data_IF_026155850547
#
_entry.id   IF_026155850547
#
_cell.length_a   1.000
_cell.length_b   1.000
_cell.length_c   1.000
_cell.angle_alpha   90.00
_cell.angle_beta   90.00
_cell.angle_gamma   90.00
#
_symmetry.space_group_name_H-M   'P 1'
#
loop_
_entity.id
_entity.type
_entity.pdbx_description
1 polymer ?
#
# COMPACT_ATOMS: atom_id res chain seq x y z
N UNK A 1 -2.53 14.34 7.23
CA UNK A 1 -2.13 13.90 8.17
C UNK A 1 -0.53 13.18 8.66
N UNK A 2 0.14 13.67 9.63
CA UNK A 2 1.65 13.54 9.88
C UNK A 2 1.08 12.29 10.94
N UNK A 3 1.38 10.94 10.30
CA UNK A 3 1.07 9.51 11.91
C UNK A 3 2.06 9.67 12.08
N UNK A 4 2.74 9.64 13.58
CA UNK A 4 3.44 9.91 14.64
C UNK A 4 4.72 8.55 14.47
N UNK A 5 5.96 8.96 13.96
CA UNK A 5 6.43 7.44 13.82
C UNK A 5 6.82 6.36 14.58
N UNK A 6 6.20 6.77 16.49
CA UNK A 6 5.93 5.55 17.22
C UNK A 6 4.74 5.05 16.91
N UNK A 7 3.95 5.62 16.50
CA UNK A 7 2.90 5.02 16.28
C UNK A 7 2.80 3.81 15.09
N UNK A 8 3.91 3.97 14.21
CA UNK A 8 3.93 3.10 12.82
C UNK A 8 4.79 2.29 13.59
N UNK A 9 5.77 2.62 14.11
CA UNK A 9 7.09 1.32 14.60
C UNK A 9 6.04 0.53 15.55
N UNK A 10 5.44 0.72 16.50
CA UNK A 10 4.53 -0.17 17.30
C UNK A 10 3.52 -0.73 16.17
N UNK A 11 3.02 -0.15 15.22
CA UNK A 11 2.30 -1.05 14.47
C UNK A 11 2.77 -2.11 13.42
N UNK A 12 3.91 -2.01 12.81
CA UNK A 12 4.95 -2.86 12.07
C UNK A 12 5.49 -3.91 13.05
N UNK A 13 5.52 -3.32 14.43
CA UNK A 13 6.02 -4.65 15.52
C UNK A 13 4.46 -5.75 15.78
N UNK A 14 3.68 -5.23 15.92
CA UNK A 14 1.99 -6.12 16.02
C UNK A 14 2.36 -6.61 14.54
N UNK A 15 2.05 -6.15 13.15
CA UNK A 15 1.96 -6.73 12.35
C UNK A 15 3.53 -7.50 11.74
N UNK A 16 4.36 -7.46 12.11
CA UNK A 16 5.11 -8.46 12.64
C UNK A 16 5.03 -9.61 12.89
N UNK A 17 4.42 -9.97 14.84
CA UNK A 17 3.95 -11.20 15.50
C UNK A 17 3.09 -11.68 14.46
N UNK A 18 2.28 -10.97 14.11
CA UNK A 18 0.64 -11.73 13.58
C UNK A 18 1.79 -12.48 12.07
N UNK A 19 2.25 -11.58 11.06
CA UNK A 19 2.75 -12.35 10.14
C UNK A 19 3.63 -13.63 10.47
N UNK A 20 4.72 -13.76 11.40
CA UNK A 20 5.25 -14.74 12.05
C UNK A 20 4.91 -15.54 12.02
N UNK A 21 3.68 -15.79 13.18
CA UNK A 21 2.15 -16.49 13.14
C UNK A 21 1.46 -17.00 12.10
N UNK A 22 1.86 -16.68 11.12
CA UNK A 22 0.98 -17.50 10.09
C UNK A 22 0.19 -16.31 8.93
N UNK A 23 -0.55 -15.69 9.36
CA UNK A 23 -1.41 -14.50 8.77
C UNK A 23 -0.99 -13.37 7.68
N UNK A 24 -1.19 -13.65 6.84
CA UNK A 24 -1.05 -13.51 5.08
C UNK A 24 -1.44 -11.70 5.25
N UNK A 25 -2.76 -11.73 5.73
CA UNK A 25 -3.54 -9.97 6.13
C UNK A 25 -2.33 -8.90 6.45
N UNK A 26 -1.95 -9.54 7.97
CA UNK A 26 -0.75 -9.28 8.61
C UNK A 26 0.75 -8.62 7.55
N UNK A 27 0.90 -10.16 7.00
CA UNK A 27 1.86 -9.53 6.05
C UNK A 27 1.69 -8.56 4.88
N UNK A 28 0.54 -8.63 4.38
CA UNK A 28 0.48 -7.77 3.25
C UNK A 28 0.47 -6.46 3.74
N UNK A 29 -0.25 -6.20 5.04
CA UNK A 29 -0.32 -4.78 5.54
C UNK A 29 1.25 -4.46 6.28
N UNK A 30 2.24 -4.93 6.78
CA UNK A 30 3.48 -4.65 6.84
C UNK A 30 4.20 -4.37 5.79
N UNK A 31 3.61 -4.94 4.37
CA UNK A 31 4.88 -4.36 3.11
C UNK A 31 4.12 -3.13 2.72
N UNK A 32 2.34 -3.11 2.87
CA UNK A 32 1.91 -1.54 2.40
C UNK A 32 2.83 -0.25 3.30
N UNK A 33 2.81 -0.85 4.64
CA UNK A 33 3.43 0.15 5.46
C UNK A 33 4.64 0.49 4.97
N UNK A 34 5.34 -0.16 4.62
CA UNK A 34 7.12 -0.25 4.70
C UNK A 34 7.00 0.65 3.18
N UNK A 35 6.00 0.21 1.96
CA UNK A 35 5.83 1.00 1.10
C UNK A 35 5.61 2.37 1.19
N UNK A 36 5.12 2.56 2.28
CA UNK A 36 4.15 4.37 2.50
C UNK A 36 5.35 5.03 3.14
N UNK A 37 6.49 4.41 4.45
CA UNK A 37 7.31 5.15 4.48
C UNK A 37 8.57 5.50 4.31
N UNK A 38 8.76 4.51 3.03
CA UNK A 38 10.02 4.34 2.52
C UNK A 38 10.21 5.16 1.19
N UNK A 39 8.99 5.14 0.43
CA UNK A 39 8.76 6.36 -0.78
C UNK A 39 8.48 7.55 -0.38
N UNK A 40 9.45 8.21 -1.15
CA UNK A 40 9.24 10.14 -1.14
C UNK A 40 7.78 10.23 -1.89
N UNK A 41 6.83 10.30 -0.81
CA UNK A 41 5.46 10.93 -0.94
C UNK A 41 5.34 10.68 -2.69
N UNK A 42 4.70 9.69 -3.12
CA UNK A 42 4.55 9.45 -4.49
C UNK A 42 3.27 8.82 -4.79
N UNK A 43 2.71 8.84 -3.73
CA UNK A 43 0.77 9.16 -4.19
C UNK A 43 0.66 10.16 -5.55
N UNK A 44 1.23 9.74 -6.28
CA UNK A 44 0.25 10.45 -7.81
C UNK A 44 -0.82 9.76 -7.52
N UNK A 45 -1.88 10.51 -7.57
CA UNK A 45 -3.02 10.10 -7.70
C UNK A 45 -3.31 9.11 -8.48
N UNK A 46 -3.82 8.29 -8.01
CA UNK A 46 -4.42 6.93 -8.88
C UNK A 46 -5.80 6.59 -8.08
N UNK A 47 -6.52 7.81 -7.97
CA UNK A 47 -7.66 7.79 -8.15
C UNK A 47 -8.30 8.77 -8.70
N UNK A 48 -8.36 8.93 -9.82
CA UNK A 48 -8.92 9.84 -10.57
C UNK A 48 -8.16 9.54 -12.22
N UNK A 49 -8.47 8.73 -12.79
CA UNK A 49 -8.53 8.39 -14.20
C UNK A 49 -8.63 6.90 -14.26
N UNK A 50 -9.63 6.50 -14.27
CA UNK A 50 -10.26 5.43 -14.94
C UNK A 50 -10.86 6.51 -16.38
N UNK A 51 -10.18 6.88 -17.27
CA UNK A 51 -10.75 6.93 -18.73
C UNK A 51 -10.34 5.30 -19.46
N UNK A 52 -11.25 4.53 -19.40
CA UNK A 52 -11.15 3.37 -20.82
C UNK A 52 -9.90 3.83 -21.80
N UNK A 53 -9.01 3.17 -21.90
CA UNK A 53 -8.35 3.39 -23.14
C UNK A 53 -9.11 3.70 -24.36
N UNK A 54 -8.62 4.48 -25.28
CA UNK A 54 -9.42 4.92 -26.22
C UNK A 54 -8.46 4.38 -26.94
N UNK A 55 -8.89 2.99 -27.86
CA UNK A 55 -7.63 2.33 -28.89
C UNK A 55 -7.94 0.59 -28.81
N UNK A 56 -8.83 0.05 -28.23
CA UNK A 56 -9.57 -1.24 -28.50
C UNK A 56 -10.23 -1.47 -29.64
N UNK A 57 -9.41 -1.05 -30.67
CA UNK A 57 -9.61 -1.35 -32.20
C UNK A 57 -9.76 -2.88 -32.74
N UNK A 58 -10.70 -3.89 -32.46
CA UNK A 58 -10.95 -4.95 -32.67
C UNK A 58 -12.27 -4.92 -33.53
N UNK A 59 -11.53 -4.72 -34.96
CA UNK A 59 -12.71 -4.54 -35.65
C UNK A 59 -13.73 -5.26 -35.99
N UNK A 60 -14.78 -5.26 -36.62
CA UNK A 60 -14.85 -5.19 -38.21
C UNK A 60 -15.37 -3.85 -38.60
#
# INVERSE_FOLDING_TARGET
MNVPDTLVNQLKLYLKHRADNGDLEAKTLLTQIEQLTTAPTLIQMQAMDILPPEGFDMGC
#
